data_IF_958637167831
#
_entry.id   IF_958637167831
#
_cell.length_a   1.000
_cell.length_b   1.000
_cell.length_c   1.000
_cell.angle_alpha   90.00
_cell.angle_beta   90.00
_cell.angle_gamma   90.00
#
_symmetry.space_group_name_H-M   'P 1'
#
loop_
_entity.id
_entity.type
_entity.pdbx_description
1 polymer ?
#
# COMPACT_ATOMS: atom_id res chain seq x y z
N UNK A 1 4.84 -21.65 -12.43
CA UNK A 1 4.40 -19.81 -11.77
C UNK A 1 4.40 -19.52 -13.19
N UNK A 2 3.03 -18.97 -14.11
CA UNK A 2 3.18 -18.61 -15.79
C UNK A 2 2.94 -17.51 -15.44
N UNK A 3 3.79 -16.86 -14.61
CA UNK A 3 5.14 -15.27 -14.47
C UNK A 3 5.57 -15.07 -13.92
N UNK A 4 6.99 -15.38 -14.71
CA UNK A 4 8.48 -14.97 -14.09
C UNK A 4 8.80 -13.65 -14.15
N UNK A 5 8.46 -13.15 -12.84
CA UNK A 5 8.67 -11.23 -12.87
C UNK A 5 10.31 -10.93 -12.93
N UNK A 6 11.02 -11.97 -13.42
CA UNK A 6 12.58 -11.80 -13.52
C UNK A 6 12.52 -11.68 -14.60
N UNK A 7 11.66 -11.44 -15.51
CA UNK A 7 11.93 -11.33 -17.29
C UNK A 7 10.64 -10.17 -17.64
N UNK A 8 9.96 -10.01 -16.76
CA UNK A 8 9.07 -9.11 -16.86
C UNK A 8 8.89 -7.60 -17.82
N UNK A 9 10.32 -6.79 -17.68
CA UNK A 9 10.79 -5.41 -17.57
C UNK A 9 12.53 -5.17 -18.03
N UNK A 10 12.44 -5.70 -19.72
CA UNK A 10 13.91 -4.80 -20.02
C UNK A 10 13.05 -4.02 -21.36
N UNK A 11 13.14 -2.94 -21.39
CA UNK A 11 12.80 -1.75 -22.01
C UNK A 11 13.88 -2.50 -23.22
N UNK A 12 13.79 -2.28 -24.46
CA UNK A 12 14.49 -2.43 -25.20
C UNK A 12 15.72 -1.87 -25.78
N UNK A 13 15.64 -0.54 -25.09
CA UNK A 13 16.78 0.28 -25.43
C UNK A 13 16.86 1.17 -23.97
N UNK A 14 17.75 0.87 -22.81
CA UNK A 14 18.13 2.11 -22.23
C UNK A 14 19.12 2.45 -22.35
N UNK A 15 19.22 4.11 -22.19
CA UNK A 15 19.84 4.98 -22.55
C UNK A 15 21.51 4.58 -21.89
N UNK A 16 22.89 4.66 -22.54
CA UNK A 16 24.18 5.36 -21.58
C UNK A 16 23.80 5.79 -20.74
N UNK A 17 23.25 6.80 -19.91
CA UNK A 17 23.35 7.35 -18.92
C UNK A 17 22.47 6.57 -18.05
N UNK A 18 21.46 5.88 -18.24
CA UNK A 18 20.95 4.66 -17.54
C UNK A 18 22.14 4.07 -16.98
N UNK A 19 22.19 3.45 -17.53
CA UNK A 19 23.69 2.18 -17.40
C UNK A 19 24.51 2.73 -16.70
N UNK A 20 24.99 3.81 -17.10
CA UNK A 20 26.20 4.55 -16.01
C UNK A 20 26.29 4.80 -14.82
N UNK A 21 24.51 5.05 -14.61
CA UNK A 21 24.22 5.81 -13.09
C UNK A 21 23.54 5.04 -12.30
N UNK A 22 24.40 4.15 -11.33
CA UNK A 22 23.80 3.20 -10.76
C UNK A 22 22.48 3.72 -10.04
N UNK A 23 21.76 4.78 -9.33
CA UNK A 23 20.56 4.91 -9.28
C UNK A 23 19.37 4.81 -10.27
N UNK A 24 19.78 5.36 -11.83
CA UNK A 24 18.64 5.13 -12.77
C UNK A 24 18.68 3.51 -13.06
N UNK A 25 19.98 2.96 -12.92
CA UNK A 25 20.23 1.26 -12.78
C UNK A 25 18.92 0.63 -12.01
N UNK A 26 19.36 0.92 -10.59
CA UNK A 26 18.51 0.37 -9.79
C UNK A 26 16.79 0.97 -9.88
N UNK A 27 16.35 2.05 -10.35
CA UNK A 27 15.17 1.94 -10.57
C UNK A 27 14.68 1.10 -11.74
N UNK A 28 15.74 0.10 -11.80
CA UNK A 28 14.62 -1.12 -13.39
C UNK A 28 14.66 -2.75 -11.81
N UNK A 29 15.10 -2.27 -10.42
CA UNK A 29 14.17 -3.03 -9.80
C UNK A 29 12.91 -3.98 -9.37
N UNK A 30 12.89 -5.02 -9.58
CA UNK A 30 11.18 -5.42 -9.18
C UNK A 30 10.75 -4.60 -7.56
N UNK A 31 10.02 -4.08 -7.60
CA UNK A 31 9.31 -4.18 -5.91
C UNK A 31 9.86 -4.96 -5.29
N UNK A 32 9.03 -6.06 -5.47
CA UNK A 32 9.59 -6.85 -3.94
C UNK A 32 10.59 -7.48 -4.07
N UNK A 33 11.77 -7.37 -4.83
CA UNK A 33 13.03 -7.29 -4.73
C UNK A 33 13.41 -5.83 -3.80
N UNK A 34 13.04 -4.98 -3.97
CA UNK A 34 13.66 -3.24 -2.67
C UNK A 34 12.95 -3.82 -1.39
N UNK A 35 11.58 -4.53 -1.64
CA UNK A 35 11.02 -5.09 -0.35
C UNK A 35 11.92 -6.22 0.71
N UNK A 36 12.26 -7.02 0.07
CA UNK A 36 13.75 -7.83 0.41
C UNK A 36 15.01 -7.15 0.98
N UNK A 37 15.55 -6.31 0.31
CA UNK A 37 16.34 -5.44 0.39
C UNK A 37 15.99 -4.61 1.94
N UNK A 38 14.81 -4.17 1.93
CA UNK A 38 14.09 -3.28 3.36
C UNK A 38 13.97 -4.51 4.16
N UNK A 39 13.89 -5.40 4.23
CA UNK A 39 13.61 -6.83 5.32
C UNK A 39 14.98 -6.96 6.16
N UNK A 40 16.07 -7.34 4.83
CA UNK A 40 16.97 -7.31 5.21
C UNK A 40 17.97 -6.79 5.50
N UNK A 41 18.30 -5.21 5.50
CA UNK A 41 19.09 -3.98 5.72
C UNK A 41 17.79 -3.80 7.44
N UNK A 42 17.12 -3.72 7.80
CA UNK A 42 16.68 -3.17 8.80
C UNK A 42 15.75 -4.30 9.57
N UNK A 43 16.15 -5.51 9.32
CA UNK A 43 15.78 -6.73 10.23
C UNK A 43 14.77 -6.95 10.28
N UNK A 44 13.82 -6.57 9.91
CA UNK A 44 12.13 -7.35 9.49
C UNK A 44 12.04 -8.48 9.40
N UNK A 45 11.90 -9.41 10.27
CA UNK A 45 11.62 -10.68 10.57
C UNK A 45 10.04 -11.10 9.52
N UNK A 46 10.07 -12.77 9.03
CA UNK A 46 9.04 -12.70 8.44
C UNK A 46 7.85 -13.10 9.28
N UNK A 47 8.00 -13.44 10.49
CA UNK A 47 7.05 -13.11 11.48
C UNK A 47 6.61 -11.98 11.42
N UNK A 48 7.25 -11.08 11.79
CA UNK A 48 6.82 -9.45 11.88
C UNK A 48 5.79 -8.99 10.66
N UNK A 49 6.14 -9.39 9.52
CA UNK A 49 6.03 -8.95 7.87
C UNK A 49 4.09 -10.28 7.71
N UNK A 50 4.25 -11.31 8.81
CA UNK A 50 3.04 -12.22 8.54
C UNK A 50 1.96 -11.68 9.58
N UNK A 51 2.94 -11.32 10.50
CA UNK A 51 1.56 -10.93 11.88
C UNK A 51 1.20 -9.28 11.65
N UNK A 52 1.83 -8.95 10.85
CA UNK A 52 0.95 -7.23 10.31
C UNK A 52 0.04 -7.33 9.18
N UNK A 53 0.41 -8.50 8.34
CA UNK A 53 -0.17 -9.02 7.28
C UNK A 53 -1.68 -9.78 7.70
N UNK A 54 -1.48 -10.31 8.76
CA UNK A 54 -2.73 -11.06 9.45
C UNK A 54 -3.89 -9.97 10.20
N UNK A 55 -3.08 -9.11 10.90
CA UNK A 55 -4.01 -7.87 11.36
C UNK A 55 -4.87 -6.94 10.40
N UNK A 56 -3.86 -6.47 9.40
CA UNK A 56 -4.13 -5.74 8.23
C UNK A 56 -5.67 -6.78 7.46
N UNK A 57 -5.67 -7.90 7.54
CA UNK A 57 -6.73 -8.60 6.75
C UNK A 57 -8.22 -8.84 7.97
N UNK A 58 -7.37 -8.81 9.47
CA UNK A 58 -8.59 -8.92 10.70
C UNK A 58 -9.46 -7.27 10.17
N UNK A 59 -8.38 -6.30 10.22
CA UNK A 59 -9.07 -4.92 11.06
C UNK A 59 -9.49 -4.73 9.43
N UNK A 60 -9.29 -5.02 8.26
CA UNK A 60 -10.45 -5.10 6.87
C UNK A 60 -11.49 -5.89 7.29
N UNK A 61 -11.40 -7.05 7.76
CA UNK A 61 -12.79 -7.71 7.48
C UNK A 61 -13.59 -7.00 8.81
N UNK A 62 -13.10 -6.88 9.37
CA UNK A 62 -14.20 -5.83 10.80
C UNK A 62 -14.74 -4.58 9.72
N UNK A 63 -14.31 -3.77 9.29
CA UNK A 63 -14.54 -2.76 8.93
C UNK A 63 -15.59 -3.03 7.88
N UNK A 64 -15.69 -4.16 6.81
CA UNK A 64 -15.96 -4.17 5.78
C UNK A 64 -17.26 -4.83 6.86
N UNK A 65 -17.33 -5.83 7.49
CA UNK A 65 -18.21 -6.29 8.42
C UNK A 65 -19.42 -5.12 9.05
N UNK A 66 -19.23 -4.63 9.89
CA UNK A 66 -19.43 -3.19 10.39
C UNK A 66 -20.26 -1.98 9.75
N UNK A 67 -20.09 -2.36 8.34
CA UNK A 67 -20.38 -1.20 7.12
C UNK A 67 -19.44 0.22 6.95
N UNK A 68 -18.11 0.36 7.95
CA UNK A 68 -17.46 1.71 8.36
C UNK A 68 -17.14 1.70 6.52
N UNK A 69 -16.72 1.10 5.73
CA UNK A 69 -16.84 1.33 4.25
C UNK A 69 -17.87 1.69 3.90
N UNK A 70 -18.63 1.96 3.86
CA UNK A 70 -20.22 1.80 3.38
C UNK A 70 -20.28 3.40 2.48
N UNK A 71 -20.19 4.46 3.53
CA UNK A 71 -19.88 6.09 2.90
C UNK A 71 -19.02 6.32 1.80
N UNK A 72 -17.90 5.40 1.61
CA UNK A 72 -16.86 5.89 0.81
C UNK A 72 -16.67 4.85 -0.74
N UNK A 73 -17.39 3.72 -0.29
CA UNK A 73 -17.57 2.95 -1.23
C UNK A 73 -19.02 2.80 -2.30
N UNK A 74 -18.69 3.60 -3.49
CA UNK A 74 -19.95 3.66 -4.54
C UNK A 74 -20.04 2.00 -5.64
N UNK A 75 -21.25 1.89 -4.97
CA UNK A 75 -21.67 0.20 -5.68
C UNK A 75 -21.36 0.56 -7.39
N UNK A 76 -20.83 -0.27 -7.92
CA UNK A 76 -20.69 -0.54 -9.48
C UNK A 76 -21.07 -1.40 -10.33
N UNK A 77 -22.40 -1.31 -11.25
CA UNK A 77 -22.94 -2.56 -11.93
C UNK A 77 -21.98 -2.85 -12.81
N UNK A 78 -21.57 -3.99 -12.80
CA UNK A 78 -20.74 -4.39 -14.05
C UNK A 78 -21.23 -5.84 -14.20
N UNK A 79 -20.75 -6.79 -15.90
CA UNK A 79 -20.95 -7.96 -15.95
C UNK A 79 -19.62 -8.42 -16.20
N UNK A 80 -19.71 -9.67 -15.14
CA UNK A 80 -18.96 -10.85 -15.22
C UNK A 80 -18.72 -11.76 -16.16
N UNK A 81 -17.78 -11.93 -17.15
CA UNK A 81 -17.56 -12.71 -18.37
C UNK A 81 -16.97 -14.07 -17.90
N UNK A 82 -17.18 -15.59 -17.80
CA UNK A 82 -16.66 -16.59 -17.68
C UNK A 82 -16.07 -17.14 -18.75
N UNK A 83 -15.62 -18.41 -18.35
CA UNK A 83 -14.86 -19.32 -19.20
C UNK A 83 -15.68 -19.90 -20.24
N UNK A 84 -16.47 -20.49 -19.93
CA UNK A 84 -17.90 -21.33 -20.16
C UNK A 84 -18.53 -20.52 -21.32
N UNK A 85 -18.36 -19.17 -21.62
CA UNK A 85 -19.23 -18.21 -22.59
C UNK A 85 -20.37 -17.61 -21.39
N UNK A 86 -20.46 -17.70 -19.87
CA UNK A 86 -22.24 -17.25 -19.65
C UNK A 86 -21.72 -16.17 -19.28
N UNK A 87 -22.32 -15.23 -18.97
CA UNK A 87 -22.46 -13.44 -18.77
C UNK A 87 -23.47 -13.53 -17.20
N UNK A 88 -22.94 -13.18 -16.27
CA UNK A 88 -23.22 -12.39 -15.14
C UNK A 88 -23.16 -11.17 -14.56
N UNK A 89 -24.99 -10.40 -14.43
CA UNK A 89 -24.14 -9.23 -14.10
C UNK A 89 -23.58 -8.87 -12.36
N UNK A 90 -23.05 -8.14 -12.04
CA UNK A 90 -22.48 -8.57 -10.67
C UNK A 90 -22.68 -6.99 -10.33
N UNK A 91 -22.75 -6.44 -8.94
CA UNK A 91 -22.64 -5.33 -8.30
C UNK A 91 -21.17 -5.82 -7.31
N UNK A 92 -20.66 -4.66 -8.09
CA UNK A 92 -19.09 -4.50 -6.80
C UNK A 92 -19.40 -3.46 -5.77
N UNK A 93 -20.18 -3.99 -4.68
CA UNK A 93 -20.09 -3.23 -3.42
C UNK A 93 -19.63 -3.27 -2.31
N UNK A 94 -18.23 -4.21 -2.34
CA UNK A 94 -17.07 -4.65 -1.60
C UNK A 94 -15.65 -4.57 -1.37
N UNK A 95 -15.23 -4.57 -0.69
CA UNK A 95 -13.76 -4.81 -1.58
C UNK A 95 -13.52 -7.14 -1.52
N UNK A 96 -13.01 -7.28 -2.43
CA UNK A 96 -12.71 -8.61 -2.69
C UNK A 96 -11.66 -9.14 -2.46
N UNK A 97 -10.80 -8.32 -1.96
CA UNK A 97 -9.35 -8.58 -1.24
C UNK A 97 -9.58 -9.49 -0.11
N UNK A 98 -10.18 -9.29 0.97
CA UNK A 98 -10.49 -9.45 1.90
C UNK A 98 -10.75 -10.63 2.58
N UNK A 99 -10.27 -11.29 3.32
CA UNK A 99 -9.67 -12.62 3.93
C UNK A 99 -9.72 -12.89 5.33
N UNK A 100 -11.10 -12.96 5.48
CA UNK A 100 -11.47 -13.30 7.17
C UNK A 100 -10.82 -14.50 8.00
N UNK A 101 -10.05 -15.02 7.16
CA UNK A 101 -9.57 -16.66 7.42
C UNK A 101 -7.95 -16.51 7.74
N UNK A 102 -7.56 -15.12 7.02
CA UNK A 102 -6.24 -15.41 7.42
C UNK A 102 -5.51 -15.54 8.40
N UNK A 103 -4.69 -16.00 8.76
CA UNK A 103 -3.79 -16.43 10.77
C UNK A 103 -2.84 -16.46 9.86
N UNK A 104 -1.75 -15.51 10.82
CA UNK A 104 0.01 -16.70 11.13
C UNK A 104 0.05 -17.69 11.10
N UNK A 105 -0.57 -18.36 10.73
CA UNK A 105 -0.29 -20.06 10.46
C UNK A 105 -0.91 -20.36 9.14
N UNK A 106 -1.79 -19.31 8.96
CA UNK A 106 -1.87 -19.93 7.40
C UNK A 106 -0.83 -19.16 6.47
N UNK A 107 -0.41 -17.78 6.79
CA UNK A 107 0.98 -17.06 6.37
C UNK A 107 2.26 -17.41 6.21
N UNK A 108 2.60 -17.93 7.20
CA UNK A 108 3.99 -19.08 7.61
C UNK A 108 3.70 -19.40 6.30
N UNK A 109 3.09 -20.82 6.02
CA UNK A 109 3.21 -21.33 4.83
C UNK A 109 3.43 -21.53 3.59
N UNK A 110 3.39 -19.91 3.24
CA UNK A 110 3.60 -19.24 1.86
C UNK A 110 4.77 -19.36 1.82
N UNK A 111 5.62 -19.45 0.02
CA UNK A 111 6.70 -19.50 -0.31
C UNK A 111 7.25 -17.81 -0.51
N UNK A 112 7.96 -17.64 -0.09
CA UNK A 112 8.68 -16.46 -1.03
C UNK A 112 8.70 -16.21 -2.69
N UNK A 113 8.33 -15.04 -3.03
CA UNK A 113 8.21 -15.06 -4.35
C UNK A 113 9.27 -14.55 -5.09
N UNK A 114 9.87 -13.58 -4.72
CA UNK A 114 10.85 -12.78 -5.32
C UNK A 114 12.65 -13.17 -4.92
N UNK A 115 13.05 -14.01 -4.02
CA UNK A 115 13.93 -14.87 -3.42
C UNK A 115 13.55 -15.76 -2.55
N UNK A 116 14.85 -16.64 -3.45
CA UNK A 116 14.85 -18.89 -2.51
C UNK A 116 14.89 -18.22 -1.19
N UNK A 117 15.44 -17.24 -0.45
CA UNK A 117 15.43 -17.45 1.03
C UNK A 117 15.11 -16.15 1.26
N UNK A 118 14.11 -15.85 0.60
CA UNK A 118 13.52 -14.39 1.02
C UNK A 118 12.49 -14.24 2.10
N UNK A 119 11.80 -13.78 1.89
CA UNK A 119 10.29 -13.06 3.27
C UNK A 119 9.62 -12.72 2.52
N UNK A 120 9.01 -11.99 1.78
CA UNK A 120 8.27 -11.10 0.90
C UNK A 120 7.49 -12.70 0.60
N UNK A 121 6.44 -12.44 0.58
CA UNK A 121 5.12 -13.77 0.40
C UNK A 121 3.96 -12.76 -0.59
N UNK A 122 3.60 -13.58 -1.25
CA UNK A 122 1.71 -12.86 -1.80
C UNK A 122 0.91 -12.81 -0.23
N UNK A 123 1.39 -12.98 0.78
CA UNK A 123 0.72 -13.07 2.06
C UNK A 123 0.59 -12.06 2.60
N UNK A 124 1.92 -11.03 2.39
CA UNK A 124 2.75 -10.14 3.38
C UNK A 124 2.61 -9.13 2.19
N UNK A 125 2.51 -9.14 0.77
CA UNK A 125 2.57 -8.26 -0.32
C UNK A 125 0.91 -7.57 -0.50
N UNK A 126 0.74 -6.26 -0.63
CA UNK A 126 -0.36 -5.93 -1.78
C UNK A 126 -0.68 -6.86 -3.09
N UNK A 127 -2.20 -6.99 -2.55
CA UNK A 127 -2.54 -7.73 -4.00
C UNK A 127 -2.70 -6.91 -4.95
N UNK A 128 -2.38 -7.73 -6.45
CA UNK A 128 -3.25 -6.55 -7.78
C UNK A 128 -4.61 -6.13 -7.49
N UNK A 129 -4.95 -5.00 -7.69
CA UNK A 129 -6.10 -4.76 -7.73
C UNK A 129 -6.97 -3.64 -8.74
N UNK A 130 -8.31 -3.93 -8.96
CA UNK A 130 -8.87 -3.10 -10.42
C UNK A 130 -10.00 -1.84 -9.22
N UNK A 131 -9.43 -0.55 -9.41
CA UNK A 131 -9.94 0.28 -8.70
C UNK A 131 -10.26 1.57 -8.75
N UNK A 132 -11.43 2.69 -8.82
CA UNK A 132 -11.25 3.86 -8.76
C UNK A 132 -11.55 4.71 -7.93
N UNK A 133 -10.73 6.08 -7.90
CA UNK A 133 -11.59 7.05 -6.43
C UNK A 133 -11.09 8.39 -7.38
N UNK A 134 -12.15 9.10 -6.54
CA UNK A 134 -12.39 10.59 -6.45
C UNK A 134 -11.74 11.38 -5.50
N UNK A 135 -11.37 12.88 -5.60
CA UNK A 135 -11.86 14.10 -4.72
C UNK A 135 -12.25 15.03 -5.30
N UNK A 136 -13.39 16.00 -4.88
CA UNK A 136 -13.45 16.72 -4.96
C UNK A 136 -12.75 18.05 -4.02
N UNK A 137 -11.96 18.89 -4.87
CA UNK A 137 -11.19 20.07 -3.73
C UNK A 137 -11.91 21.54 -4.36
N UNK A 138 -11.65 22.12 -3.59
CA UNK A 138 -12.69 23.68 -4.02
C UNK A 138 -11.70 24.69 -3.01
N UNK A 139 -11.57 25.49 -3.33
CA UNK A 139 -11.28 27.14 -2.18
C UNK A 139 -11.96 27.33 -1.11
N UNK A 140 -11.49 27.10 -0.21
CA UNK A 140 -13.10 27.08 0.94
C UNK A 140 -13.69 28.11 0.97
N UNK A 141 -13.54 29.25 0.20
CA UNK A 141 -14.49 30.76 0.06
C UNK A 141 -15.52 30.09 -1.03
N UNK A 142 -15.09 29.35 -2.15
CA UNK A 142 -15.73 28.80 -3.43
C UNK A 142 -17.16 27.79 -2.36
N UNK A 143 -16.38 26.82 -1.52
CA UNK A 143 -17.22 26.22 -1.27
C UNK A 143 -18.61 26.38 -0.59
N UNK A 144 -17.75 27.58 0.59
CA UNK A 144 -18.53 28.62 1.80
C UNK A 144 -20.14 29.32 0.63
N UNK A 145 -19.56 29.30 -0.26
CA UNK A 145 -20.67 30.74 -1.38
C UNK A 145 -21.44 29.45 -1.63
N UNK A 146 -21.09 28.65 -1.79
CA UNK A 146 -22.10 27.39 -2.78
C UNK A 146 -22.71 26.81 -1.72
N UNK A 147 -22.43 26.89 -0.10
CA UNK A 147 -22.95 26.04 0.85
C UNK A 147 -22.94 24.95 0.47
N UNK A 148 -21.85 24.20 0.29
CA UNK A 148 -21.43 23.01 0.23
C UNK A 148 -20.33 22.43 1.24
N UNK A 149 -20.55 21.14 2.05
CA UNK A 149 -20.36 20.84 2.91
C UNK A 149 -18.70 20.34 3.10
N UNK A 150 -17.96 21.01 3.54
CA UNK A 150 -16.49 20.72 4.16
C UNK A 150 -15.96 20.11 4.72
N UNK A 151 -15.51 18.26 4.09
CA UNK A 151 -15.27 17.31 5.01
C UNK A 151 -13.97 17.43 5.61
N UNK A 152 -13.08 18.30 4.49
CA UNK A 152 -11.63 17.98 5.07
C UNK A 152 -10.97 19.14 4.76
N UNK A 153 -9.67 19.37 5.20
CA UNK A 153 -8.48 20.54 4.68
C UNK A 153 -7.36 20.08 4.41
N UNK A 154 -6.60 20.02 3.33
CA UNK A 154 -5.38 19.97 2.70
C UNK A 154 -4.75 21.39 3.48
N UNK A 155 -3.81 20.53 4.86
CA UNK A 155 -2.55 21.51 5.17
C UNK A 155 -1.23 21.62 4.50
N UNK A 156 -0.73 20.36 3.90
CA UNK A 156 0.40 20.13 3.58
C UNK A 156 0.68 19.11 2.63
N UNK A 157 1.74 18.93 1.72
CA UNK A 157 2.50 17.62 0.95
C UNK A 157 3.60 17.66 1.09
N UNK A 158 4.07 16.67 1.47
CA UNK A 158 5.88 16.43 0.73
C UNK A 158 6.17 15.87 -0.09
N UNK A 159 7.09 15.77 -0.91
CA UNK A 159 7.83 14.48 -1.84
C UNK A 159 9.41 14.87 -1.70
N UNK A 160 9.59 13.66 -1.96
CA UNK A 160 11.20 13.27 -1.37
C UNK A 160 12.36 12.03 -2.28
N UNK A 161 13.14 12.02 -2.38
CA UNK A 161 13.82 11.28 -2.99
C UNK A 161 14.33 10.41 -1.93
N UNK A 162 14.30 9.15 -2.51
CA UNK A 162 15.00 8.14 -1.70
C UNK A 162 15.92 7.03 -2.07
N UNK A 163 16.79 6.19 -1.85
CA UNK A 163 17.50 5.15 -2.39
C UNK A 163 16.37 4.64 -3.08
N UNK A 164 16.53 4.05 -4.81
CA UNK A 164 15.44 3.17 -5.08
C UNK A 164 15.65 1.87 -4.83
N UNK A 165 16.71 1.20 -4.38
CA UNK A 165 17.05 -0.20 -3.70
C UNK A 165 16.02 -0.76 -3.09
N UNK A 166 15.64 0.91 -1.93
CA UNK A 166 14.92 0.70 -0.63
C UNK A 166 13.78 1.19 -0.84
N UNK A 167 13.39 1.47 -2.04
CA UNK A 167 12.29 2.47 -2.03
C UNK A 167 10.96 2.76 -0.96
N UNK A 168 10.61 1.69 -0.85
CA UNK A 168 10.02 1.34 0.34
C UNK A 168 10.25 2.39 1.39
N UNK A 169 11.22 2.72 2.16
CA UNK A 169 11.83 3.61 3.22
C UNK A 169 11.17 5.36 3.06
N UNK A 170 10.55 5.32 2.05
CA UNK A 170 9.86 6.54 1.71
C UNK A 170 8.84 7.48 2.20
N UNK A 171 7.72 6.71 3.39
CA UNK A 171 7.10 7.28 4.64
C UNK A 171 7.67 7.94 5.61
N UNK A 172 8.63 7.11 5.99
CA UNK A 172 9.36 7.83 6.82
C UNK A 172 10.80 8.93 6.58
N UNK A 173 10.48 9.19 5.34
CA UNK A 173 11.34 10.31 4.78
C UNK A 173 10.33 11.53 4.91
N UNK A 174 9.43 11.32 4.02
CA UNK A 174 8.00 11.91 3.69
C UNK A 174 6.99 12.75 4.53
N UNK A 175 6.56 11.47 5.79
CA UNK A 175 5.95 12.24 7.15
C UNK A 175 6.49 13.52 7.78
N UNK A 176 7.62 12.63 8.45
CA UNK A 176 8.43 13.96 8.95
C UNK A 176 8.09 15.24 8.31
N UNK A 177 8.63 15.48 7.04
CA UNK A 177 8.22 16.88 6.42
C UNK A 177 6.98 17.01 6.23
N UNK A 178 6.42 16.49 5.82
CA UNK A 178 4.97 16.98 5.70
C UNK A 178 4.62 17.63 7.22
N UNK A 179 4.54 17.12 8.11
CA UNK A 179 3.83 16.95 9.09
C UNK A 179 4.62 18.35 9.75
N UNK A 180 5.94 18.45 9.79
CA UNK A 180 7.33 20.14 9.75
C UNK A 180 5.93 21.27 8.63
N UNK A 181 6.06 21.19 7.81
CA UNK A 181 5.58 22.19 6.77
C UNK A 181 3.79 22.07 7.27
N UNK A 182 3.37 21.46 8.08
CA UNK A 182 1.76 22.20 8.52
C UNK A 182 2.09 22.18 9.99
N UNK A 183 3.41 22.56 11.03
CA UNK A 183 3.49 23.08 11.64
C UNK A 183 2.80 21.70 13.19
N UNK A 184 2.70 20.30 12.09
CA UNK A 184 2.52 19.06 13.20
C UNK A 184 3.57 18.46 13.62
N UNK A 185 3.34 17.34 14.95
CA UNK A 185 4.11 16.25 15.06
C UNK A 185 4.06 15.04 15.05
N UNK A 186 4.26 13.63 15.06
CA UNK A 186 3.53 12.31 14.95
C UNK A 186 2.60 12.43 16.17
N UNK A 187 2.98 12.77 17.15
CA UNK A 187 1.85 12.95 18.29
C UNK A 187 0.35 13.12 18.39
N UNK A 188 0.66 14.36 17.11
CA UNK A 188 -0.86 15.11 16.91
C UNK A 188 -1.79 14.83 15.90
N UNK A 189 -1.27 13.33 15.67
CA UNK A 189 -1.74 12.67 14.34
C UNK A 189 -2.89 11.92 14.91
N UNK A 190 -3.68 11.79 14.29
CA UNK A 190 -5.10 10.53 14.89
C UNK A 190 -5.04 8.86 14.48
N UNK A 191 -4.75 9.57 12.75
CA UNK A 191 -5.39 8.45 11.63
C UNK A 191 -3.66 8.20 10.90
N UNK A 192 -2.91 7.40 10.86
CA UNK A 192 -2.47 7.13 9.83
C UNK A 192 -2.37 6.27 8.58
N UNK A 193 -2.58 6.57 7.72
CA UNK A 193 -2.63 5.71 6.19
C UNK A 193 -1.71 5.47 5.47
N UNK A 194 -0.82 4.24 5.72
CA UNK A 194 0.43 4.01 4.98
C UNK A 194 -0.09 3.18 4.42
N UNK A 195 0.29 3.13 3.03
CA UNK A 195 -0.07 2.12 2.17
C UNK A 195 1.13 0.92 2.38
N UNK A 196 -0.09 -0.24 2.20
CA UNK A 196 0.95 -1.87 3.00
C UNK A 196 1.20 -2.19 1.31
N UNK A 197 2.00 -1.45 0.42
CA UNK A 197 2.41 -2.50 -0.79
C UNK A 197 3.08 -3.81 -0.25
N UNK A 198 4.43 -3.48 0.52
CA UNK A 198 4.55 -4.72 1.48
C UNK A 198 4.67 -4.53 2.71
N UNK A 199 4.65 -5.23 4.01
CA UNK A 199 4.45 -5.66 5.14
C UNK A 199 6.16 -5.15 5.96
N UNK A 200 7.08 -5.59 5.23
CA UNK A 200 8.60 -4.98 5.19
C UNK A 200 8.68 -3.29 5.37
N UNK A 201 8.05 -2.79 4.33
CA UNK A 201 8.26 -1.54 4.31
C UNK A 201 7.02 -0.32 4.90
N UNK A 202 5.99 -1.32 5.24
CA UNK A 202 4.93 -0.30 6.34
C UNK A 202 5.17 -0.45 7.46
N UNK A 203 5.52 -1.94 7.85
CA UNK A 203 6.26 -1.88 9.64
C UNK A 203 7.13 -1.03 9.56
N UNK A 204 8.20 -1.07 8.53
CA UNK A 204 9.80 -0.22 8.86
C UNK A 204 9.45 1.07 9.46
N UNK A 205 8.54 1.89 8.17
CA UNK A 205 8.18 2.68 8.25
C UNK A 205 7.65 3.53 9.43
N UNK A 206 6.54 2.71 9.88
CA UNK A 206 5.99 2.51 11.56
C UNK A 206 7.23 2.79 12.61
N UNK A 207 7.73 2.01 12.14
CA UNK A 207 8.75 1.74 13.60
C UNK A 207 9.88 2.90 13.71
N UNK A 208 10.09 3.10 13.08
CA UNK A 208 11.00 4.34 12.54
C UNK A 208 10.66 5.86 13.02
N UNK A 209 9.12 5.78 12.94
CA UNK A 209 8.28 6.85 12.98
C UNK A 209 7.88 6.87 14.39
N UNK A 210 8.02 6.14 15.16
CA UNK A 210 7.49 5.50 16.54
C UNK A 210 5.87 6.17 15.99
N UNK A 211 5.28 5.41 15.46
CA UNK A 211 3.69 6.01 14.82
C UNK A 211 3.01 4.51 15.86
N UNK A 212 2.15 4.60 16.87
CA UNK A 212 1.29 4.12 18.04
C UNK A 212 0.50 3.07 16.53
N UNK A 213 1.14 2.03 16.76
CA UNK A 213 -0.19 0.83 15.57
C UNK A 213 -1.41 0.73 15.59
N UNK A 214 -2.09 1.16 16.75
CA UNK A 214 -3.19 1.69 16.97
C UNK A 214 -3.86 2.44 15.80
N UNK A 215 -2.99 3.45 15.83
CA UNK A 215 -3.43 4.64 14.47
C UNK A 215 -2.75 4.21 13.19
N UNK A 216 -2.54 3.35 12.83
CA UNK A 216 -2.13 2.87 11.64
C UNK A 216 -3.16 1.91 10.66
N UNK A 217 -3.50 2.78 9.94
CA UNK A 217 -4.64 1.82 9.30
C UNK A 217 -5.88 0.80 9.53
N UNK A 218 -6.32 2.07 10.78
CA UNK A 218 -7.29 1.46 11.26
C UNK A 218 -8.47 0.61 10.73
N UNK A 219 -8.53 0.56 9.34
CA UNK A 219 -9.74 -0.55 8.44
C UNK A 219 -8.87 -1.46 7.59
N UNK A 220 -7.68 -1.56 7.53
CA UNK A 220 -6.91 -2.32 7.13
C UNK A 220 -5.84 -1.84 6.10
#
# INVERSE_FOLDING_TARGET
>A
SQYDFSKAFNPPFLSKNVQENTNAKNCQLPMGLTSENVAERYKVTREMQDAFAAESQRKAAEAQENGSLNQEITPMETVVHYSDGNEKKFVADKDEGVRKQTTLESLTKLKPVFKKDGTTTAGNSSQLTDGAAAVLLARRSTAERLGLPIKGRVLGYAVVGVNPEIMGVGPAVAIPKALAKSGLKVEDIDIYEINEAFASQALYCVKELNIPEEKVNPRG
#
